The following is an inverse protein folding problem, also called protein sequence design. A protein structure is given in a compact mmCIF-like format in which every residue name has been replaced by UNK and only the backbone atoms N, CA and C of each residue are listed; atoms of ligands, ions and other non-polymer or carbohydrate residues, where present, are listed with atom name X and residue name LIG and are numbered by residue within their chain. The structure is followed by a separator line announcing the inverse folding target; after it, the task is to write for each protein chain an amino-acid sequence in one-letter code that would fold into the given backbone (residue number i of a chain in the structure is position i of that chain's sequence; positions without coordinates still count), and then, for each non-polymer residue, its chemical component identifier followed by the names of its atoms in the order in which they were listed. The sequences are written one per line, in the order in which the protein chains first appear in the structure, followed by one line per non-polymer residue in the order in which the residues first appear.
data_IF_349679704571
#
_entry.id   IF_349679704571
#
_cell.length_a   1.000
_cell.length_b   1.000
_cell.length_c   1.000
_cell.angle_alpha   90.00
_cell.angle_beta   90.00
_cell.angle_gamma   90.00
#
_symmetry.space_group_name_H-M   'P 1'
#
loop_
_entity.id
_entity.type
_entity.pdbx_description
1 polymer ?
#
# COMPACT_ATOMS: atom_id res chain seq x y z
N UNK A 1 -5.93 -24.71 2.33
CA UNK A 1 -4.53 -24.10 2.76
C UNK A 1 -4.06 -24.28 1.74
N UNK A 2 -3.76 -22.37 1.54
CA UNK A 2 -2.58 -21.72 1.06
C UNK A 2 -1.50 -22.59 1.09
N UNK A 3 -0.97 -22.86 -0.32
CA UNK A 3 0.11 -23.75 0.07
C UNK A 3 1.73 -22.43 0.02
N UNK A 4 2.33 -22.42 1.13
CA UNK A 4 3.25 -21.78 2.22
C UNK A 4 4.17 -20.87 0.84
N UNK A 5 4.30 -21.62 -0.48
CA UNK A 5 5.01 -21.08 -1.62
C UNK A 5 4.12 -19.99 -2.10
N UNK A 6 2.90 -20.21 -2.47
CA UNK A 6 2.49 -19.17 -3.24
C UNK A 6 1.93 -17.75 -2.30
N UNK A 7 1.76 -18.04 -1.45
CA UNK A 7 1.74 -17.24 -0.01
C UNK A 7 2.89 -16.17 -0.12
N UNK A 8 4.40 -16.52 -0.71
CA UNK A 8 5.32 -16.51 -0.73
C UNK A 8 5.70 -15.82 -1.77
N UNK A 9 5.23 -15.93 -3.13
CA UNK A 9 5.51 -15.66 -4.04
C UNK A 9 4.68 -14.33 -4.75
N UNK A 10 3.97 -14.29 -3.85
CA UNK A 10 2.58 -13.06 -3.68
C UNK A 10 2.96 -12.12 -2.68
N UNK A 11 3.58 -12.34 -1.93
CA UNK A 11 4.39 -11.33 -0.99
C UNK A 11 5.63 -10.89 -2.10
N UNK A 12 6.44 -11.56 -2.38
CA UNK A 12 7.62 -11.34 -3.09
C UNK A 12 6.76 -10.41 -4.19
N UNK A 13 6.04 -10.76 -4.79
CA UNK A 13 5.82 -9.57 -5.75
C UNK A 13 4.77 -8.57 -5.67
N UNK A 14 4.02 -8.53 -4.47
CA UNK A 14 3.45 -7.17 -3.51
C UNK A 14 4.93 -6.02 -3.25
N UNK A 15 6.24 -6.80 -3.23
CA UNK A 15 7.25 -6.59 -2.26
C UNK A 15 7.89 -5.91 -3.56
N UNK A 16 8.11 -6.44 -4.69
CA UNK A 16 8.48 -5.54 -6.12
C UNK A 16 7.48 -4.60 -6.52
N UNK A 17 6.59 -4.91 -6.28
CA UNK A 17 5.48 -3.73 -7.01
C UNK A 17 5.57 -2.52 -5.84
N UNK A 18 5.24 -2.37 -4.97
CA UNK A 18 5.57 -1.69 -3.88
C UNK A 18 7.11 -0.77 -4.14
N UNK A 19 7.89 -1.63 -4.68
CA UNK A 19 9.60 -0.83 -4.08
C UNK A 19 9.22 0.09 -5.39
N UNK A 20 8.36 -0.20 -6.84
CA UNK A 20 8.56 0.05 -8.48
C UNK A 20 7.57 1.70 -7.46
N UNK A 21 6.45 1.46 -7.07
CA UNK A 21 5.69 2.65 -6.73
C UNK A 21 6.15 3.53 -5.75
N UNK A 22 7.05 3.07 -4.78
CA UNK A 22 8.13 4.07 -4.17
C UNK A 22 8.87 4.65 -4.73
N UNK A 23 9.71 4.06 -5.82
CA UNK A 23 10.07 5.33 -6.70
C UNK A 23 9.45 6.00 -7.60
N UNK A 24 8.28 5.66 -7.95
CA UNK A 24 7.26 6.56 -8.96
C UNK A 24 6.44 7.77 -8.38
N UNK A 25 6.37 7.13 -6.99
CA UNK A 25 6.09 8.24 -5.69
C UNK A 25 7.02 9.49 -5.56
N UNK A 26 7.93 9.00 -5.49
CA UNK A 26 9.33 10.31 -4.98
C UNK A 26 9.67 11.22 -6.19
N UNK A 27 9.42 10.60 -7.65
CA UNK A 27 9.65 11.36 -8.91
C UNK A 27 8.47 12.11 -9.17
N UNK A 28 7.16 11.84 -8.92
CA UNK A 28 5.82 12.33 -9.33
C UNK A 28 5.49 13.21 -7.99
N UNK A 29 5.96 13.27 -7.08
CA UNK A 29 6.14 14.28 -5.22
C UNK A 29 5.51 15.65 -5.48
N UNK A 30 5.77 16.15 -6.67
CA UNK A 30 5.52 17.89 -6.71
C UNK A 30 4.26 18.05 -7.23
N UNK A 31 3.35 19.14 -7.12
CA UNK A 31 2.09 19.40 -7.46
C UNK A 31 2.19 19.15 -8.76
N UNK A 32 3.10 19.78 -9.37
CA UNK A 32 3.59 20.02 -11.09
C UNK A 32 3.38 18.55 -12.00
N UNK A 33 4.60 17.74 -11.74
CA UNK A 33 4.19 16.57 -11.84
C UNK A 33 2.99 15.52 -11.58
N UNK A 34 2.26 15.80 -10.32
CA UNK A 34 1.05 15.29 -10.08
C UNK A 34 -0.03 15.64 -10.93
N UNK A 35 -0.09 16.72 -11.08
CA UNK A 35 -1.13 17.53 -12.38
C UNK A 35 -0.47 17.48 -14.01
N UNK A 36 0.11 17.39 -14.01
CA UNK A 36 0.44 16.54 -15.52
C UNK A 36 -0.20 15.07 -15.92
N UNK A 37 0.72 14.19 -14.36
CA UNK A 37 -0.11 12.71 -14.21
C UNK A 37 -1.96 12.97 -14.55
N UNK A 38 -2.31 13.59 -13.83
CA UNK A 38 -3.70 13.40 -13.78
C UNK A 38 -4.17 13.76 -15.06
N UNK A 39 -3.35 14.55 -15.87
CA UNK A 39 -3.96 15.08 -17.24
C UNK A 39 -3.92 14.11 -17.93
N UNK A 40 -2.85 13.28 -17.93
CA UNK A 40 -2.49 12.14 -19.05
C UNK A 40 -3.75 10.96 -18.41
N UNK A 41 -3.75 10.49 -17.10
CA UNK A 41 -4.53 9.63 -16.55
C UNK A 41 -6.41 10.07 -17.32
N UNK A 42 -6.67 11.87 -17.02
CA UNK A 42 -7.64 12.25 -17.80
C UNK A 42 -8.71 11.89 -19.50
N UNK A 43 -7.13 12.14 -19.81
CA UNK A 43 -7.10 11.94 -21.29
C UNK A 43 -6.61 10.59 -21.88
N UNK A 44 -6.39 9.82 -21.04
CA UNK A 44 -6.29 7.83 -21.62
C UNK A 44 -7.88 7.47 -21.47
N UNK A 45 -7.20 6.67 -23.26
CA UNK A 45 -8.39 5.77 -23.30
C UNK A 45 -8.25 4.60 -22.54
N UNK A 46 -7.27 3.66 -22.26
CA UNK A 46 -6.41 2.74 -21.54
C UNK A 46 -5.54 2.68 -20.98
N UNK A 47 -6.29 3.03 -19.22
CA UNK A 47 -5.68 3.27 -18.09
C UNK A 47 -3.82 2.19 -18.22
N UNK A 48 -4.80 1.01 -18.41
CA UNK A 48 -3.79 0.20 -18.39
C UNK A 48 -2.80 -0.17 -19.27
N UNK A 49 -2.38 0.30 -20.42
CA UNK A 49 -1.71 0.08 -20.82
C UNK A 49 -0.48 2.03 -20.79
N UNK A 50 -1.42 2.75 -20.35
CA UNK A 50 -0.87 4.14 -19.58
C UNK A 50 -0.03 3.89 -18.65
N UNK A 51 -0.81 3.08 -17.98
CA UNK A 51 0.72 2.51 -16.58
C UNK A 51 1.60 1.61 -16.97
N UNK A 52 1.46 0.67 -17.32
CA UNK A 52 2.76 0.09 -18.33
C UNK A 52 3.49 0.86 -19.17
N UNK A 53 2.99 1.79 -19.89
CA UNK A 53 3.91 2.73 -20.79
C UNK A 53 4.88 3.56 -20.04
N UNK A 54 3.97 4.21 -18.71
CA UNK A 54 4.78 4.92 -17.86
C UNK A 54 6.13 4.12 -17.29
N UNK A 55 5.51 2.83 -16.44
CA UNK A 55 6.75 1.63 -15.47
C UNK A 55 7.43 1.64 -16.53
N UNK A 56 7.47 1.41 -17.81
CA UNK A 56 7.91 0.74 -19.01
C UNK A 56 9.18 1.85 -19.33
N UNK A 57 8.74 2.90 -19.71
CA UNK A 57 9.64 4.55 -19.98
C UNK A 57 10.61 4.36 -18.53
N UNK A 58 9.94 5.42 -17.56
CA UNK A 58 10.45 6.05 -16.18
C UNK A 58 10.87 4.75 -15.69
N UNK A 59 10.84 3.32 -15.87
CA UNK A 59 11.38 2.79 -14.30
C UNK A 59 11.56 1.63 -14.73
N UNK A 60 12.30 1.37 -16.41
CA UNK A 60 12.15 0.18 -17.34
C UNK A 60 11.75 -0.97 -16.53
N UNK A 61 10.12 -1.46 -16.64
CA UNK A 61 9.81 -2.39 -15.93
C UNK A 61 8.64 -2.56 -16.44
N UNK A 62 8.90 -4.01 -16.68
CA UNK A 62 7.23 -4.42 -17.39
C UNK A 62 6.69 -5.20 -15.87
N UNK A 63 5.37 -5.45 -16.17
CA UNK A 63 4.35 -5.42 -15.59
C UNK A 63 3.33 -6.52 -15.86
N UNK A 64 2.60 -7.34 -15.00
CA UNK A 64 1.78 -8.11 -15.53
C UNK A 64 0.55 -7.68 -15.33
N UNK A 65 -0.49 -8.45 -16.02
CA UNK A 65 -1.37 -7.42 -16.17
C UNK A 65 -2.22 -7.27 -14.18
N UNK A 66 -2.42 -8.05 -13.51
CA UNK A 66 -2.42 -7.78 -12.27
C UNK A 66 -1.96 -6.93 -11.57
N UNK A 67 -0.48 -6.96 -11.49
CA UNK A 67 0.42 -5.92 -11.17
C UNK A 67 -0.19 -4.14 -11.39
N UNK A 68 -0.34 -4.37 -12.84
CA UNK A 68 -0.91 -2.96 -13.80
C UNK A 68 -2.33 -3.00 -12.87
N UNK A 69 -3.54 -3.73 -12.76
CA UNK A 69 -4.23 -3.54 -11.99
C UNK A 69 -4.15 -2.83 -10.60
N UNK A 70 -2.96 -3.41 -9.71
CA UNK A 70 -2.94 -3.15 -9.04
C UNK A 70 -2.04 -1.67 -8.29
N UNK A 71 -1.27 -1.16 -9.46
CA UNK A 71 -0.72 0.01 -9.79
C UNK A 71 -1.54 1.06 -9.95
N UNK A 72 -2.74 0.49 -10.82
CA UNK A 72 -3.83 1.47 -10.99
C UNK A 72 -4.31 2.44 -9.70
N UNK A 73 -4.82 1.25 -8.79
CA UNK A 73 -5.18 1.44 -7.62
C UNK A 73 -4.21 2.56 -6.98
N UNK A 74 -3.05 2.19 -6.65
CA UNK A 74 -2.05 2.85 -6.11
C UNK A 74 -1.85 4.32 -6.59
N UNK A 75 -1.26 4.54 -8.07
CA UNK A 75 -1.01 5.28 -8.65
C UNK A 75 -2.47 6.50 -8.17
N UNK A 76 -4.25 5.86 -8.49
CA UNK A 76 -5.17 6.84 -8.25
C UNK A 76 -5.15 7.13 -6.85
N UNK A 77 -5.12 6.35 -5.64
CA UNK A 77 -4.75 6.73 -4.47
C UNK A 77 -3.95 8.03 -4.14
N UNK A 78 -2.67 7.75 -4.89
CA UNK A 78 -1.49 8.51 -4.59
C UNK A 78 -1.85 10.17 -5.04
N UNK A 79 -2.52 9.89 -6.67
CA UNK A 79 -3.08 11.32 -7.04
C UNK A 79 -3.90 12.17 -6.38
N UNK A 80 -4.99 11.17 -5.41
CA UNK A 80 -6.28 11.80 -4.92
C UNK A 80 -6.39 11.85 -2.94
N UNK A 81 -4.97 11.50 -2.78
CA UNK A 81 -4.44 11.72 -1.44
C UNK A 81 -4.74 13.44 -0.74
N UNK A 82 -4.92 13.36 0.43
CA UNK A 82 -5.06 14.59 1.08
C UNK A 82 -4.00 14.89 1.99
N UNK A 83 -3.95 15.95 2.46
CA UNK A 83 -2.99 15.66 3.26
C UNK A 83 -3.47 15.13 5.12
N UNK A 84 -4.56 15.18 4.86
CA UNK A 84 -5.09 14.85 6.94
C UNK A 84 -5.21 13.25 6.65
N UNK A 85 -5.83 12.93 7.69
CA UNK A 85 -6.36 11.69 8.29
C UNK A 85 -7.98 11.28 8.38
N UNK A 86 -8.64 10.58 7.67
CA UNK A 86 -10.43 10.18 7.93
C UNK A 86 -10.04 9.60 9.54
N UNK A 87 -10.99 10.34 10.59
CA UNK A 87 -11.02 9.70 11.48
C UNK A 87 -11.39 8.51 11.44
N UNK A 88 -10.98 7.37 12.34
CA UNK A 88 -11.42 6.17 12.38
C UNK A 88 -13.00 6.23 13.63
N UNK A 89 -13.82 5.41 13.16
CA UNK A 89 -14.64 5.02 13.76
C UNK A 89 -14.49 3.92 14.49
N UNK A 90 -15.06 4.09 16.02
CA UNK A 90 -15.08 3.35 17.08
C UNK A 90 -15.34 1.55 16.46
N UNK A 91 -16.91 1.36 15.32
CA UNK A 91 -17.54 0.46 14.75
C UNK A 91 -16.48 0.06 13.53
N UNK A 92 -15.92 0.47 13.07
CA UNK A 92 -14.60 -0.17 12.10
C UNK A 92 -13.57 -0.29 12.78
N UNK A 93 -13.07 0.36 13.74
CA UNK A 93 -11.35 -0.54 14.66
C UNK A 93 -12.37 -1.66 15.55
N UNK A 94 -13.67 -1.67 15.99
CA UNK A 94 -13.99 -2.81 16.35
C UNK A 94 -14.21 -3.96 15.25
N UNK A 95 -14.59 -3.86 14.01
CA UNK A 95 -15.10 -4.71 12.79
C UNK A 95 -13.09 -4.63 13.20
N UNK A 96 -12.37 -4.31 12.55
CA UNK A 96 -10.79 -4.39 12.38
C UNK A 96 -10.09 -5.46 13.19
N UNK A 97 -10.92 -5.27 14.51
CA UNK A 97 -10.30 -6.41 15.88
C UNK A 97 -10.85 -7.46 15.65
N UNK A 98 -12.27 -7.74 15.51
CA UNK A 98 -12.57 -8.85 15.19
C UNK A 98 -12.07 -9.75 13.80
N UNK A 99 -11.79 -9.13 12.40
CA UNK A 99 -11.04 -9.39 11.52
C UNK A 99 -9.83 -9.82 11.18
N UNK A 100 -9.29 -9.56 12.79
CA UNK A 100 -7.48 -10.20 12.86
C UNK A 100 -7.63 -10.67 13.81
N UNK A 101 -8.84 -11.09 14.39
CA UNK A 101 -9.06 -12.31 15.48
C UNK A 101 -7.87 -12.04 17.11
N UNK A 102 -8.15 -10.47 17.25
CA UNK A 102 -7.58 -10.10 18.24
C UNK A 102 -6.56 -10.08 18.30
N UNK A 103 -5.43 -9.84 17.32
CA UNK A 103 -4.06 -10.41 17.34
C UNK A 103 -3.23 -8.90 16.35
N UNK A 104 -1.97 -8.73 16.86
CA UNK A 104 -1.33 -8.14 15.96
C UNK A 104 -1.25 -8.73 14.51
N UNK A 105 -1.49 -7.57 13.64
CA UNK A 105 -1.42 -8.27 12.21
C UNK A 105 0.04 -7.93 11.79
N UNK A 106 0.93 -8.13 12.26
CA UNK A 106 2.79 -8.21 12.04
C UNK A 106 3.48 -9.34 12.98
N UNK A 107 2.88 -9.38 14.43
CA UNK A 107 3.27 -10.44 15.21
C UNK A 107 2.24 -11.17 15.99
N UNK A 108 1.41 -11.48 15.57
CA UNK A 108 0.02 -11.96 16.57
C UNK A 108 0.20 -12.20 17.73
N UNK A 109 0.56 -11.44 18.58
CA UNK A 109 0.65 -10.96 19.56
C UNK A 109 -0.76 -10.68 19.59
N UNK A 110 -1.81 -10.59 21.22
CA UNK A 110 -2.89 -10.66 21.56
C UNK A 110 -2.96 -8.60 21.75
N UNK A 111 -3.95 -8.08 20.94
CA UNK A 111 -4.47 -6.88 21.12
C UNK A 111 -5.79 -6.24 21.41
N UNK A 112 -5.93 -5.26 21.89
CA UNK A 112 -7.35 -5.38 22.18
C UNK A 112 -7.74 -3.53 21.34
N UNK A 113 -8.70 -3.11 21.63
CA UNK A 113 -9.08 -1.75 21.25
C UNK A 113 -7.92 -0.49 21.45
N UNK A 114 -6.93 -0.59 22.24
CA UNK A 114 -5.79 0.37 22.53
C UNK A 114 -4.73 0.08 21.55
N UNK A 115 -5.06 -0.89 20.38
CA UNK A 115 -4.14 -1.01 19.70
C UNK A 115 -3.86 0.51 18.35
N UNK A 116 -2.60 -0.28 17.82
CA UNK A 116 -2.37 1.55 16.48
C UNK A 116 -3.05 0.90 15.47
N UNK A 117 -3.88 1.37 14.95
CA UNK A 117 -4.83 1.81 13.69
C UNK A 117 -3.65 1.96 12.66
N UNK A 118 -3.08 1.57 11.92
CA UNK A 118 -1.71 1.85 11.19
C UNK A 118 -2.28 1.28 9.58
N UNK A 119 -1.36 1.79 8.39
CA UNK A 119 -1.83 2.13 6.89
C UNK A 119 -0.48 0.82 6.64
N UNK A 120 -1.34 -0.18 6.18
CA UNK A 120 -0.52 -1.14 5.10
C UNK A 120 0.81 -0.78 4.43
N UNK A 121 0.08 0.12 3.36
CA UNK A 121 0.52 1.13 2.21
C UNK A 121 1.12 2.53 3.11
N UNK A 122 1.81 3.24 3.49
CA UNK A 122 2.16 4.05 4.41
C UNK A 122 1.32 5.46 3.47
N UNK A 123 0.46 6.27 4.56
CA UNK A 123 -0.06 7.12 4.48
C UNK A 123 0.50 8.46 3.31
N UNK A 124 1.75 8.23 3.84
CA UNK A 124 2.44 9.40 2.94
C UNK A 124 2.69 9.54 1.39
N UNK A 125 2.22 8.21 1.12
CA UNK A 125 2.24 7.54 -0.71
C UNK A 125 0.68 7.42 -0.89
N UNK A 126 -0.28 7.36 -0.19
CA UNK A 126 -1.64 7.35 -0.58
C UNK A 126 -2.64 7.49 0.05
N UNK A 127 -2.52 8.20 1.14
CA UNK A 127 -3.16 8.98 2.04
C UNK A 127 -4.53 7.47 2.60
N UNK A 128 -5.83 7.94 2.56
CA UNK A 128 -6.99 7.32 3.18
C UNK A 128 -7.38 6.94 1.85
N UNK A 129 -7.32 6.95 0.55
CA UNK A 129 -7.78 6.60 -0.35
C UNK A 129 -7.82 5.10 -0.82
N UNK A 130 -7.13 4.26 -0.33
CA UNK A 130 -7.01 2.82 -0.32
C UNK A 130 -8.12 2.09 0.42
N UNK A 131 -9.17 1.03 -0.08
CA UNK A 131 -9.75 0.28 1.07
C UNK A 131 -8.97 -0.32 1.37
N UNK A 132 -9.57 -1.06 2.43
CA UNK A 132 -8.87 -2.19 3.18
C UNK A 132 -7.42 -1.79 3.99
N UNK A 133 -6.61 -0.72 3.67
CA UNK A 133 -5.84 -0.29 3.77
C UNK A 133 -5.16 -0.23 5.12
N UNK A 134 -5.89 -0.40 6.07
CA UNK A 134 -5.61 -0.29 7.49
C UNK A 134 -5.75 -1.51 7.96
N UNK A 135 -5.21 -1.91 9.38
CA UNK A 135 -4.65 -2.50 9.94
C UNK A 135 -4.14 -2.56 11.72
N UNK A 136 -4.80 -3.49 12.71
CA UNK A 136 -4.54 -2.66 13.75
C UNK A 136 -2.84 -3.32 14.40
N UNK A 137 -2.26 -2.53 15.09
CA UNK A 137 -0.83 -3.34 15.23
C UNK A 137 -0.53 -2.87 16.64
N UNK A 138 0.48 -3.76 17.53
CA UNK A 138 0.94 -3.94 18.52
C UNK A 138 1.57 -2.35 18.63
N UNK A 139 2.04 -1.49 20.03
CA UNK A 139 3.42 -0.62 20.16
C UNK A 139 4.02 -1.00 19.51
N UNK A 140 4.73 -2.08 19.49
CA UNK A 140 6.16 -1.94 19.34
C UNK A 140 6.47 -2.53 17.72
N UNK A 141 4.97 -3.34 16.82
CA UNK A 141 5.53 -3.07 15.44
C UNK A 141 4.72 -2.00 14.43
N UNK A 142 3.79 -0.99 15.45
CA UNK A 142 3.45 0.36 14.76
C UNK A 142 5.03 0.87 14.56
N UNK A 143 5.57 1.01 15.66
CA UNK A 143 7.07 1.60 15.86
C UNK A 143 7.79 1.39 15.31
N UNK A 144 7.97 -0.07 15.00
CA UNK A 144 9.30 -0.40 13.92
C UNK A 144 8.68 -0.65 12.48
N UNK A 145 7.48 -0.08 12.26
CA UNK A 145 7.19 -0.48 10.69
C UNK A 145 7.26 1.13 10.33
N UNK A 146 6.54 2.24 11.36
CA UNK A 146 6.90 3.27 10.73
C UNK A 146 6.34 3.51 9.58
N UNK A 147 6.90 4.28 8.83
CA UNK A 147 6.38 5.53 7.44
C UNK A 147 7.24 3.81 6.19
N UNK A 148 7.56 2.48 6.56
CA UNK A 148 8.32 1.95 5.82
C UNK A 148 7.54 0.94 4.83
N UNK A 149 7.44 1.27 3.69
CA UNK A 149 6.18 0.64 2.83
C UNK A 149 6.62 -0.75 2.52
N UNK A 150 7.94 -1.19 2.70
CA UNK A 150 8.51 -2.74 2.58
C UNK A 150 9.13 -3.72 3.85
N UNK A 151 8.28 -2.26 4.98
CA UNK A 151 8.67 -3.65 6.15
C UNK A 151 7.61 -4.86 6.48
N UNK A 152 6.41 -4.87 6.14
CA UNK A 152 6.13 -6.00 6.33
C UNK A 152 6.54 -7.15 5.89
N UNK A 153 6.66 -6.80 4.30
CA UNK A 153 7.45 -7.75 3.62
C UNK A 153 8.80 -8.12 3.82
N UNK A 154 9.78 -6.90 4.02
CA UNK A 154 10.78 -7.69 5.14
C UNK A 154 10.58 -8.71 6.37
N UNK A 155 9.65 -8.20 7.59
CA UNK A 155 9.02 -8.69 8.28
C UNK A 155 8.52 -10.29 7.81
N UNK A 156 7.60 -10.26 6.88
CA UNK A 156 7.38 -11.92 6.48
C UNK A 156 8.49 -12.87 5.76
N UNK A 157 9.58 -11.91 5.21
CA UNK A 157 10.69 -12.52 4.67
C UNK A 157 11.82 -12.86 5.80
N UNK A 158 11.41 -13.00 7.07
CA UNK A 158 12.78 -12.87 8.24
C UNK A 158 13.67 -12.38 7.93
N UNK A 159 13.90 -10.85 7.00
CA UNK A 159 14.85 -10.12 7.01
C UNK A 159 15.51 -9.26 8.30
N UNK A 160 13.92 -8.69 8.99
CA UNK A 160 14.16 -7.66 10.27
C UNK A 160 14.13 -8.42 11.32
#
# INVERSE_FOLDING_TARGET
MINDIEALDSAVAEAFLLGKFKIFCNRNATPESKNRLRRIFDKSNDIGQTIENIFRIELNTTLSEVQIKRMILLVKAHLNKKSYRRPISKEYRHFLLEQQFHRCKLCTNIIDESAHADHIVPFKYVGDELENNLQLLCGPCNEAKNENIDYQIRKFLDLI
#
